data_IF_840012128167
#
_entry.id   IF_840012128167
#
_cell.length_a   1.000
_cell.length_b   1.000
_cell.length_c   1.000
_cell.angle_alpha   90.00
_cell.angle_beta   90.00
_cell.angle_gamma   90.00
#
_symmetry.space_group_name_H-M   'P 1'
#
loop_
_entity.id
_entity.type
_entity.pdbx_description
1 polymer ?
#
# COMPACT_ATOMS: atom_id res chain seq x y z
N UNK A 1 -48.95 -32.60 -31.62
CA UNK A 1 -48.06 -32.04 -32.03
C UNK A 1 -47.76 -31.97 -34.16
N UNK A 2 -47.80 -30.52 -34.40
CA UNK A 2 -47.38 -30.16 -35.66
C UNK A 2 -45.78 -30.26 -36.30
N UNK A 3 -45.28 -30.92 -37.25
CA UNK A 3 -43.84 -30.80 -37.46
C UNK A 3 -43.02 -29.66 -37.42
N UNK A 4 -44.11 -28.39 -37.67
CA UNK A 4 -43.42 -27.01 -37.02
C UNK A 4 -43.40 -26.61 -35.77
N UNK A 5 -43.95 -27.37 -34.89
CA UNK A 5 -43.67 -27.30 -33.10
C UNK A 5 -42.45 -28.18 -33.21
N UNK A 6 -42.24 -29.34 -33.48
CA UNK A 6 -41.23 -30.19 -33.21
C UNK A 6 -39.89 -29.78 -33.76
N UNK A 7 -39.87 -28.83 -35.30
CA UNK A 7 -38.37 -28.14 -35.70
C UNK A 7 -38.60 -27.05 -34.42
N UNK A 8 -39.62 -26.42 -33.94
CA UNK A 8 -38.62 -25.79 -32.85
C UNK A 8 -38.61 -25.41 -31.74
N UNK A 9 -39.22 -26.96 -31.06
CA UNK A 9 -38.95 -27.55 -29.65
C UNK A 9 -37.61 -27.73 -30.39
N UNK A 10 -37.06 -28.62 -31.15
CA UNK A 10 -35.67 -28.83 -31.35
C UNK A 10 -34.39 -27.80 -31.60
N UNK A 11 -34.59 -27.00 -32.51
CA UNK A 11 -33.77 -25.81 -32.48
C UNK A 11 -33.31 -25.32 -31.07
N UNK A 12 -34.46 -25.38 -30.25
CA UNK A 12 -35.12 -24.36 -29.01
C UNK A 12 -33.80 -25.13 -27.55
N UNK A 13 -34.28 -26.49 -28.26
CA UNK A 13 -32.98 -27.36 -27.41
C UNK A 13 -31.22 -27.03 -27.72
N UNK A 14 -30.82 -27.11 -29.09
CA UNK A 14 -29.84 -26.88 -29.90
C UNK A 14 -29.44 -25.41 -29.28
N UNK A 15 -30.27 -24.36 -29.00
CA UNK A 15 -29.88 -23.28 -28.36
C UNK A 15 -29.31 -23.15 -27.14
N UNK A 16 -30.58 -23.72 -26.12
CA UNK A 16 -29.96 -24.40 -24.63
C UNK A 16 -28.78 -25.53 -24.58
N UNK A 17 -28.42 -26.24 -25.75
CA UNK A 17 -27.04 -26.86 -25.34
C UNK A 17 -26.11 -25.67 -25.33
N UNK A 18 -26.80 -24.56 -26.09
CA UNK A 18 -25.37 -23.96 -26.84
C UNK A 18 -25.29 -23.13 -25.31
N UNK A 19 -26.28 -22.60 -25.15
CA UNK A 19 -26.67 -21.61 -23.81
C UNK A 19 -25.64 -22.53 -22.29
N UNK A 20 -25.60 -23.27 -22.42
CA UNK A 20 -25.39 -24.39 -21.11
C UNK A 20 -23.61 -24.85 -21.48
N UNK A 21 -23.17 -24.67 -22.75
CA UNK A 21 -22.24 -24.46 -22.96
C UNK A 21 -21.39 -23.22 -22.32
N UNK A 22 -21.83 -22.31 -22.73
CA UNK A 22 -21.35 -21.08 -22.62
C UNK A 22 -21.06 -20.71 -21.05
N UNK A 23 -22.69 -21.13 -20.51
CA UNK A 23 -22.68 -20.89 -18.94
C UNK A 23 -21.51 -21.68 -17.92
N UNK A 24 -21.12 -23.23 -18.40
CA UNK A 24 -20.52 -24.14 -17.80
C UNK A 24 -18.85 -23.27 -18.23
N UNK A 25 -18.57 -22.73 -19.45
CA UNK A 25 -17.56 -22.21 -19.40
C UNK A 25 -17.37 -20.90 -18.39
N UNK A 26 -18.20 -20.18 -18.47
CA UNK A 26 -18.31 -18.95 -17.24
C UNK A 26 -17.85 -19.53 -16.00
N UNK A 27 -18.84 -20.72 -15.64
CA UNK A 27 -18.97 -21.35 -14.04
C UNK A 27 -17.78 -21.51 -14.01
N UNK A 28 -17.19 -22.25 -15.06
CA UNK A 28 -15.42 -23.10 -14.54
C UNK A 28 -14.33 -22.11 -14.36
N UNK A 29 -14.51 -20.88 -15.14
CA UNK A 29 -13.61 -19.47 -15.27
C UNK A 29 -13.67 -19.02 -13.88
N UNK A 30 -14.84 -18.59 -12.94
CA UNK A 30 -15.23 -17.58 -12.34
C UNK A 30 -14.80 -18.75 -10.72
N UNK A 31 -14.95 -20.12 -10.95
CA UNK A 31 -14.32 -21.21 -9.53
C UNK A 31 -13.04 -21.36 -9.78
N UNK A 32 -12.37 -21.44 -10.49
CA UNK A 32 -11.07 -21.52 -10.87
C UNK A 32 -10.13 -20.23 -10.26
N UNK A 33 -10.59 -19.10 -9.86
CA UNK A 33 -10.58 -18.17 -9.21
C UNK A 33 -10.84 -17.77 -7.94
N UNK A 34 -11.53 -18.93 -7.58
CA UNK A 34 -12.16 -19.44 -6.17
C UNK A 34 -11.92 -20.35 -5.54
N UNK A 35 -10.44 -20.73 -5.66
CA UNK A 35 -9.58 -22.12 -5.18
C UNK A 35 -9.39 -22.21 -3.36
N UNK A 36 -9.81 -21.50 -2.93
CA UNK A 36 -9.85 -21.57 -1.20
C UNK A 36 -10.53 -21.73 -0.29
N UNK A 37 -11.59 -22.50 -1.01
CA UNK A 37 -12.94 -22.88 0.19
C UNK A 37 -14.03 -24.13 -0.33
N UNK A 38 -13.40 -25.99 -0.48
CA UNK A 38 -13.79 -26.40 -0.86
C UNK A 38 -15.16 -26.84 -0.72
N UNK A 39 -15.73 -26.53 0.26
CA UNK A 39 -17.62 -26.90 0.83
C UNK A 39 -18.16 -25.19 0.07
N UNK A 40 -17.71 -23.87 -0.60
CA UNK A 40 -18.54 -23.26 -1.52
C UNK A 40 -18.35 -23.58 -2.69
N UNK A 41 -17.23 -24.25 -2.89
CA UNK A 41 -17.29 -25.17 -4.36
C UNK A 41 -18.68 -26.20 -4.71
N UNK A 42 -18.25 -26.69 -3.59
CA UNK A 42 -19.53 -27.94 -3.86
C UNK A 42 -21.09 -27.45 -3.94
N UNK A 43 -21.18 -26.30 -2.96
CA UNK A 43 -22.78 -25.65 -3.02
C UNK A 43 -23.10 -25.13 -4.22
N UNK A 44 -22.18 -24.42 -4.70
CA UNK A 44 -21.79 -23.53 -5.90
C UNK A 44 -22.27 -24.68 -6.97
N UNK A 45 -21.37 -25.67 -7.29
CA UNK A 45 -21.84 -26.66 -8.16
C UNK A 45 -23.04 -27.79 -7.95
N UNK A 46 -23.67 -27.90 -7.04
CA UNK A 46 -24.93 -28.36 -7.06
C UNK A 46 -26.21 -26.90 -7.11
N UNK A 47 -25.75 -25.85 -7.08
CA UNK A 47 -26.87 -24.86 -7.00
C UNK A 47 -26.95 -24.50 -8.51
N UNK A 48 -25.30 -24.82 -9.17
CA UNK A 48 -25.28 -24.62 -10.65
C UNK A 48 -25.96 -25.58 -11.47
N UNK A 49 -25.33 -26.92 -10.99
CA UNK A 49 -26.39 -28.24 -11.64
C UNK A 49 -27.80 -27.84 -11.80
N UNK A 50 -28.17 -27.71 -10.35
CA UNK A 50 -30.10 -27.53 -9.73
C UNK A 50 -30.39 -25.92 -11.07
N UNK A 51 -30.30 -24.97 -11.28
CA UNK A 51 -30.35 -23.70 -11.90
C UNK A 51 -30.30 -24.33 -13.33
N UNK A 52 -29.50 -24.98 -13.92
CA UNK A 52 -29.82 -25.08 -15.10
C UNK A 52 -30.41 -26.20 -15.50
N UNK A 53 -30.44 -27.27 -14.70
CA UNK A 53 -31.52 -28.19 -15.01
C UNK A 53 -33.05 -28.00 -15.09
N UNK A 54 -33.33 -26.99 -14.41
CA UNK A 54 -34.79 -25.88 -13.91
C UNK A 54 -34.65 -25.30 -15.40
N UNK A 55 -33.57 -24.52 -15.52
CA UNK A 55 -33.75 -23.65 -16.83
C UNK A 55 -34.10 -24.47 -18.32
N UNK A 56 -33.74 -26.13 -18.38
CA UNK A 56 -33.53 -26.41 -19.75
C UNK A 56 -34.93 -27.22 -19.42
N UNK A 57 -35.39 -27.32 -18.15
CA UNK A 57 -36.73 -28.01 -18.48
C UNK A 57 -38.11 -27.07 -18.44
N UNK A 58 -37.74 -25.40 -17.89
CA UNK A 58 -38.22 -24.51 -18.01
C UNK A 58 -38.58 -24.63 -19.07
N UNK A 59 -37.50 -24.46 -20.56
CA UNK A 59 -37.62 -24.27 -21.91
C UNK A 59 -38.16 -25.75 -22.39
N UNK A 60 -38.43 -26.32 -22.36
CA UNK A 60 -38.72 -27.33 -22.55
C UNK A 60 -40.32 -27.49 -22.59
N UNK A 61 -41.03 -27.18 -21.03
CA UNK A 61 -42.20 -27.17 -20.63
C UNK A 61 -42.49 -26.64 -21.60
N UNK A 62 -42.32 -25.04 -21.88
CA UNK A 62 -42.90 -24.21 -23.05
C UNK A 62 -42.82 -24.22 -24.19
N UNK A 63 -42.14 -25.08 -24.62
CA UNK A 63 -42.16 -25.53 -26.18
C UNK A 63 -42.17 -27.05 -26.82
N UNK A 64 -42.51 -27.52 -25.73
CA UNK A 64 -42.65 -29.31 -25.63
C UNK A 64 -43.65 -29.87 -24.25
N UNK A 65 -44.71 -28.77 -23.87
CA UNK A 65 -45.15 -28.92 -22.56
C UNK A 65 -44.28 -29.61 -21.60
N UNK A 66 -43.38 -29.73 -21.51
CA UNK A 66 -42.46 -30.83 -21.13
C UNK A 66 -42.29 -32.49 -21.20
N UNK A 67 -43.01 -32.86 -22.74
CA UNK A 67 -43.08 -34.00 -22.87
C UNK A 67 -41.19 -34.22 -23.19
N UNK A 68 -40.51 -35.28 -22.38
CA UNK A 68 -39.19 -35.33 -22.46
C UNK A 68 -39.05 -36.56 -23.52
N UNK A 69 -38.42 -36.67 -24.54
CA UNK A 69 -38.13 -37.45 -25.51
C UNK A 69 -36.47 -37.51 -26.24
N UNK A 70 -36.35 -38.89 -26.11
CA UNK A 70 -34.86 -38.81 -26.37
C UNK A 70 -34.24 -37.77 -27.67
N UNK A 71 -34.79 -37.83 -28.39
CA UNK A 71 -34.42 -36.77 -29.81
C UNK A 71 -33.95 -35.62 -29.04
N UNK A 72 -34.46 -34.94 -28.29
CA UNK A 72 -34.60 -33.59 -27.51
C UNK A 72 -32.89 -33.63 -26.40
N UNK A 73 -32.61 -34.70 -26.02
CA UNK A 73 -31.51 -34.80 -25.48
C UNK A 73 -30.37 -34.81 -26.04
N UNK A 74 -30.89 -35.77 -27.87
CA UNK A 74 -29.30 -35.63 -28.00
C UNK A 74 -29.28 -34.20 -29.15
N UNK A 75 -30.20 -33.23 -29.52
CA UNK A 75 -30.44 -31.73 -30.02
C UNK A 75 -29.75 -31.35 -28.85
N UNK A 76 -29.32 -31.19 -27.74
CA UNK A 76 -28.83 -30.40 -26.97
C UNK A 76 -27.66 -31.13 -26.86
N UNK A 77 -27.12 -32.40 -26.85
CA UNK A 77 -25.88 -33.09 -26.40
C UNK A 77 -25.40 -31.99 -27.76
N UNK A 78 -25.77 -32.00 -29.11
CA UNK A 78 -25.74 -31.25 -30.20
C UNK A 78 -25.53 -30.35 -30.19
N UNK A 79 -25.90 -29.02 -29.68
CA UNK A 79 -26.01 -27.99 -29.63
C UNK A 79 -24.80 -27.30 -28.21
N UNK A 80 -24.30 -28.20 -27.23
CA UNK A 80 -23.50 -28.20 -26.89
C UNK A 80 -22.03 -28.55 -27.20
N UNK A 81 -22.13 -29.54 -28.55
CA UNK A 81 -20.73 -29.72 -28.98
C UNK A 81 -20.86 -28.94 -30.52
N UNK A 82 -22.08 -28.45 -30.51
CA UNK A 82 -21.53 -26.91 -31.87
C UNK A 82 -20.76 -26.04 -30.88
N UNK A 83 -21.55 -25.63 -29.46
CA UNK A 83 -20.68 -24.47 -28.57
C UNK A 83 -19.25 -24.74 -28.88
N UNK A 84 -18.98 -26.62 -28.47
CA UNK A 84 -17.11 -26.16 -27.97
C UNK A 84 -16.69 -25.92 -29.24
N UNK A 85 -17.23 -26.40 -30.37
CA UNK A 85 -16.72 -26.56 -32.07
C UNK A 85 -16.40 -25.06 -32.15
N UNK A 86 -17.44 -23.98 -32.12
CA UNK A 86 -17.46 -23.22 -32.99
C UNK A 86 -17.06 -21.96 -31.98
N UNK A 87 -18.06 -21.68 -30.84
CA UNK A 87 -18.21 -20.60 -30.39
C UNK A 87 -17.06 -20.48 -29.23
N UNK A 88 -16.65 -21.43 -28.49
CA UNK A 88 -15.98 -21.57 -27.34
C UNK A 88 -14.71 -20.84 -27.25
N UNK A 89 -13.91 -20.67 -28.54
CA UNK A 89 -12.73 -19.66 -28.83
C UNK A 89 -13.29 -18.39 -28.45
N UNK A 90 -14.38 -17.60 -29.20
CA UNK A 90 -14.77 -16.47 -29.64
C UNK A 90 -15.31 -16.10 -28.31
N UNK A 91 -16.22 -16.76 -27.30
CA UNK A 91 -16.29 -16.78 -25.66
C UNK A 91 -15.12 -16.28 -25.14
N UNK A 92 -14.53 -17.37 -25.22
CA UNK A 92 -13.10 -16.84 -24.43
C UNK A 92 -12.64 -15.85 -24.42
N UNK A 93 -12.75 -15.48 -25.76
CA UNK A 93 -11.40 -13.70 -26.04
C UNK A 93 -12.41 -12.69 -25.88
N UNK A 94 -13.61 -13.01 -26.15
CA UNK A 94 -14.82 -11.89 -25.37
C UNK A 94 -14.68 -11.75 -23.95
N UNK A 95 -14.75 -12.80 -23.47
CA UNK A 95 -14.74 -12.44 -21.84
C UNK A 95 -13.53 -11.98 -21.58
N UNK A 96 -12.39 -12.84 -21.86
CA UNK A 96 -11.16 -11.76 -21.47
C UNK A 96 -11.07 -10.37 -21.93
N UNK A 97 -11.50 -9.72 -22.98
CA UNK A 97 -11.54 -8.29 -23.39
C UNK A 97 -12.24 -7.86 -22.47
N UNK A 98 -13.39 -8.42 -21.31
CA UNK A 98 -14.54 -8.00 -21.04
C UNK A 98 -14.10 -7.63 -19.42
N UNK A 99 -12.67 -8.76 -19.07
CA UNK A 99 -12.05 -8.49 -18.00
C UNK A 99 -11.24 -7.58 -17.91
N UNK A 100 -10.85 -7.91 -18.91
CA UNK A 100 -8.92 -6.87 -19.63
C UNK A 100 -10.04 -5.61 -19.41
N UNK A 101 -11.26 -5.20 -19.91
CA UNK A 101 -11.01 -3.96 -19.92
C UNK A 101 -11.68 -3.36 -18.47
N UNK A 102 -12.27 -4.09 -17.90
CA UNK A 102 -12.82 -3.57 -16.31
C UNK A 102 -11.29 -3.39 -15.31
N UNK A 103 -10.38 -4.39 -15.22
CA UNK A 103 -9.16 -4.41 -14.89
C UNK A 103 -8.76 -2.66 -15.42
N UNK A 104 -8.26 -2.81 -16.39
CA UNK A 104 -8.23 -1.30 -17.20
C UNK A 104 -8.57 -0.11 -16.60
N UNK A 105 -10.02 -0.06 -16.61
CA UNK A 105 -10.96 1.14 -16.14
C UNK A 105 -10.27 1.16 -14.55
N UNK A 106 -10.49 0.49 -13.91
CA UNK A 106 -10.46 0.20 -12.59
C UNK A 106 -9.20 1.05 -12.28
N UNK A 107 -8.41 0.50 -12.76
CA UNK A 107 -6.58 0.75 -12.61
C UNK A 107 -6.22 2.69 -13.06
N UNK A 108 -6.96 2.84 -14.31
CA UNK A 108 -7.56 4.02 -15.04
C UNK A 108 -7.83 4.66 -13.81
N UNK A 109 -8.94 4.67 -13.18
CA UNK A 109 -9.61 5.28 -11.90
C UNK A 109 -8.78 5.49 -10.98
N UNK A 110 -7.89 4.41 -10.29
CA UNK A 110 -7.08 4.54 -9.52
C UNK A 110 -5.84 5.32 -9.46
N UNK A 111 -5.16 5.31 -11.03
CA UNK A 111 -4.79 6.28 -11.53
C UNK A 111 -4.74 7.69 -10.88
N UNK A 112 -6.14 8.18 -11.73
CA UNK A 112 -6.67 9.25 -11.40
C UNK A 112 -6.84 9.62 -10.48
N UNK A 113 -7.69 9.20 -8.99
CA UNK A 113 -7.31 9.56 -7.89
C UNK A 113 -5.83 9.50 -7.33
N UNK A 114 -5.11 8.62 -7.83
CA UNK A 114 -3.56 8.77 -6.84
C UNK A 114 -2.93 9.86 -7.42
N UNK A 115 -3.53 10.23 -9.11
CA UNK A 115 -2.45 11.54 -9.32
C UNK A 115 -3.14 12.84 -9.07
N UNK A 116 -4.35 13.05 -8.60
CA UNK A 116 -5.63 13.81 -8.41
C UNK A 116 -5.33 14.31 -6.82
N UNK A 117 -5.54 13.13 -6.19
CA UNK A 117 -5.81 13.61 -4.63
C UNK A 117 -4.19 13.76 -4.18
N UNK A 118 -3.51 12.80 -4.45
CA UNK A 118 -1.78 12.54 -3.56
C UNK A 118 -1.30 13.47 -3.73
N UNK A 119 -0.92 13.19 -5.18
CA UNK A 119 0.18 14.33 -5.42
C UNK A 119 0.19 16.27 -4.69
N UNK A 120 -1.35 16.54 -5.33
CA UNK A 120 -1.73 18.12 -4.47
C UNK A 120 -1.63 18.48 -2.83
N UNK A 121 -2.16 17.20 -2.08
CA UNK A 121 -1.62 17.06 -0.61
C UNK A 121 -0.39 16.88 -0.09
N UNK A 122 0.58 16.37 -1.20
CA UNK A 122 1.98 16.33 -0.83
C UNK A 122 2.68 17.44 -1.04
N UNK A 123 1.96 18.48 -2.01
CA UNK A 123 2.34 19.61 -2.45
C UNK A 123 2.28 20.65 -1.72
N UNK A 124 0.91 20.58 -0.62
CA UNK A 124 0.50 21.28 0.33
C UNK A 124 1.03 20.98 1.56
N UNK A 125 1.45 19.62 2.18
CA UNK A 125 1.83 19.54 3.16
C UNK A 125 3.33 19.61 2.88
N UNK A 126 3.91 19.85 2.16
CA UNK A 126 5.45 20.24 1.50
C UNK A 126 5.64 21.97 1.71
N UNK A 127 4.69 22.64 1.29
CA UNK A 127 4.97 24.08 1.51
C UNK A 127 4.42 24.32 2.88
N UNK A 128 3.56 24.05 3.57
CA UNK A 128 3.30 24.34 5.16
C UNK A 128 4.63 23.95 5.72
N UNK A 129 5.52 22.77 5.76
CA UNK A 129 6.58 22.46 6.48
C UNK A 129 7.46 23.67 6.18
N UNK A 130 7.66 23.64 5.29
CA UNK A 130 8.49 24.97 4.16
C UNK A 130 8.75 26.01 5.06
N UNK A 131 7.35 26.80 5.13
CA UNK A 131 7.02 27.74 5.59
C UNK A 131 7.26 27.74 7.37
N UNK A 132 7.23 26.83 8.07
CA UNK A 132 7.01 26.48 9.58
C UNK A 132 8.66 26.46 9.46
N UNK A 133 9.80 25.45 8.85
CA UNK A 133 10.81 26.14 9.12
C UNK A 133 11.85 26.89 8.97
N UNK A 134 10.39 27.38 7.77
CA UNK A 134 11.65 29.03 7.50
C UNK A 134 11.47 30.22 8.46
N UNK A 135 9.72 29.93 9.54
CA UNK A 135 9.39 30.88 11.05
C UNK A 135 10.74 30.13 11.75
N UNK A 136 10.88 28.89 12.26
CA UNK A 136 12.18 28.23 12.77
C UNK A 136 13.87 29.27 12.80
N UNK A 137 13.72 29.25 11.68
CA UNK A 137 15.07 29.30 11.17
C UNK A 137 15.30 31.04 11.30
N UNK A 138 14.42 32.14 11.18
CA UNK A 138 14.57 33.12 11.31
C UNK A 138 14.48 33.48 13.08
N UNK A 139 14.21 32.84 13.48
CA UNK A 139 13.86 33.06 14.67
C UNK A 139 15.09 32.88 15.25
N UNK A 140 15.69 31.45 15.18
CA UNK A 140 17.19 31.01 15.48
C UNK A 140 17.88 31.98 14.78
N UNK A 141 17.82 32.47 14.06
CA UNK A 141 19.16 33.49 13.45
C UNK A 141 18.60 35.00 13.80
N UNK A 142 17.69 35.27 14.30
CA UNK A 142 17.44 36.47 15.75
C UNK A 142 18.19 35.87 17.05
N UNK A 143 17.89 34.75 17.59
CA UNK A 143 18.23 34.32 18.85
C UNK A 143 19.80 34.65 18.89
N UNK A 144 20.67 33.89 17.94
CA UNK A 144 21.61 33.81 17.75
C UNK A 144 22.43 34.97 17.59
N UNK A 145 21.90 36.14 17.26
CA UNK A 145 22.58 37.20 17.14
C UNK A 145 22.05 38.09 18.31
N UNK A 146 21.49 37.99 18.99
CA UNK A 146 21.01 38.66 20.43
C UNK A 146 22.44 37.80 21.29
N UNK A 147 22.44 36.54 21.06
CA UNK A 147 23.34 36.07 21.86
C UNK A 147 24.52 36.45 21.78
N UNK A 148 24.72 36.47 20.19
CA UNK A 148 26.72 37.35 20.51
C UNK A 148 26.64 38.77 20.83
N UNK A 149 25.27 39.32 20.70
CA UNK A 149 25.34 40.83 21.12
C UNK A 149 25.89 40.71 22.29
N UNK A 150 24.99 39.85 23.52
CA UNK A 150 25.32 39.95 24.44
C UNK A 150 26.00 39.38 25.37
N UNK A 151 26.70 38.18 24.92
CA UNK A 151 27.48 37.46 24.70
C UNK A 151 29.53 38.77 24.83
N UNK A 152 28.94 39.54 23.45
CA UNK A 152 30.04 40.51 23.30
C UNK A 152 29.87 41.67 24.40
N UNK A 153 28.78 42.19 24.95
CA UNK A 153 28.85 42.95 26.34
C UNK A 153 29.25 42.44 27.35
N UNK A 154 29.28 41.29 27.88
CA UNK A 154 29.54 41.01 29.03
C UNK A 154 30.47 40.16 29.37
N UNK A 155 31.40 40.18 27.65
CA UNK A 155 32.85 39.84 27.66
C UNK A 155 33.76 41.34 27.69
N UNK A 156 33.07 42.68 27.10
CA UNK A 156 33.31 43.97 27.41
C UNK A 156 33.72 44.35 28.67
N UNK A 157 32.32 43.77 29.42
CA UNK A 157 32.61 44.16 30.94
C UNK A 157 33.64 43.44 31.60
N UNK A 158 33.25 42.13 31.68
CA UNK A 158 34.37 41.08 32.36
C UNK A 158 36.05 41.58 31.93
N UNK A 159 36.52 41.92 30.28
CA UNK A 159 38.06 42.50 30.33
C UNK A 159 38.44 43.44 31.56
N UNK A 160 37.96 44.64 31.73
CA UNK A 160 38.42 45.71 33.24
C UNK A 160 38.91 44.03 34.56
N UNK A 161 37.67 43.08 34.98
CA UNK A 161 37.80 42.63 35.75
C UNK A 161 39.39 41.47 35.76
N UNK A 162 39.27 41.49 34.67
CA UNK A 162 40.42 39.90 34.06
C UNK A 162 41.91 41.11 34.24
N UNK A 163 41.76 42.16 33.86
CA UNK A 163 42.78 43.15 33.71
C UNK A 163 43.52 43.69 35.57
N UNK A 164 42.02 43.65 36.21
CA UNK A 164 42.48 43.81 37.89
C UNK A 164 43.28 42.22 38.05
N UNK A 165 42.40 41.77 37.83
CA UNK A 165 42.98 40.54 38.43
C UNK A 165 44.46 40.28 38.02
N UNK A 166 44.94 40.43 36.45
CA UNK A 166 46.49 40.30 36.14
C UNK A 166 47.37 41.15 36.88
N UNK A 167 46.89 42.84 36.89
CA UNK A 167 47.61 44.00 38.01
C UNK A 167 47.58 42.90 39.45
N UNK A 168 46.83 42.81 40.17
CA UNK A 168 46.68 41.57 41.51
C UNK A 168 47.69 40.56 41.49
N UNK A 169 47.95 40.04 40.16
CA UNK A 169 48.55 38.85 39.79
C UNK A 169 50.25 39.20 40.05
N UNK A 170 50.32 40.39 39.28
CA UNK A 170 52.13 41.15 39.32
C UNK A 170 52.26 41.37 40.88
N UNK A 171 51.14 41.74 41.80
CA UNK A 171 51.87 42.28 43.08
C UNK A 171 51.85 41.43 44.66
N UNK A 172 51.22 39.44 44.21
CA UNK A 172 50.75 38.73 44.78
C UNK A 172 52.50 38.42 45.39
N UNK A 173 52.68 37.94 46.30
CA UNK A 173 53.42 37.40 47.09
C UNK A 173 54.21 35.56 46.32
N UNK A 174 55.29 35.90 46.38
CA UNK A 174 55.68 34.31 45.80
C UNK A 174 55.25 32.93 46.35
N UNK A 175 54.89 33.45 47.61
CA UNK A 175 54.11 31.98 48.54
C UNK A 175 52.64 31.69 47.86
N UNK A 176 52.05 32.66 47.68
CA UNK A 176 50.74 32.45 47.30
C UNK A 176 50.51 31.56 45.49
N UNK A 177 51.47 32.48 44.70
CA UNK A 177 51.81 31.82 43.42
C UNK A 177 51.82 30.46 43.33
N UNK A 178 52.80 30.42 44.37
CA UNK A 178 52.84 28.51 44.56
C UNK A 178 51.94 27.72 45.13
N UNK A 179 51.07 28.48 46.16
CA UNK A 179 49.71 28.03 46.40
C UNK A 179 48.74 27.53 45.11
N UNK A 180 48.49 28.70 44.64
CA UNK A 180 47.79 28.31 43.50
C UNK A 180 48.24 27.72 41.98
N UNK A 181 49.40 27.76 41.84
CA UNK A 181 50.12 26.92 41.06
C UNK A 181 49.79 24.89 41.82
N UNK A 182 49.70 24.68 43.34
CA UNK A 182 49.36 23.80 43.41
C UNK A 182 48.36 23.46 43.49
N UNK A 183 47.36 24.43 43.58
CA UNK A 183 45.77 24.04 43.24
C UNK A 183 45.66 23.54 41.78
N UNK A 184 46.00 24.63 40.99
CA UNK A 184 45.61 24.40 39.71
C UNK A 184 46.23 22.90 38.78
N UNK A 185 47.39 22.22 39.62
CA UNK A 185 47.56 21.13 39.15
C UNK A 185 47.39 19.91 39.81
N UNK A 186 46.75 20.14 41.28
CA UNK A 186 45.81 18.60 41.66
C UNK A 186 44.12 19.03 40.68
N UNK A 187 43.97 19.86 40.41
CA UNK A 187 42.66 20.15 39.90
C UNK A 187 43.08 19.55 38.16
N UNK A 188 44.29 19.67 37.10
CA UNK A 188 44.35 19.36 36.44
C UNK A 188 44.69 17.21 36.44
N UNK A 189 45.44 17.44 37.02
CA UNK A 189 45.25 15.82 38.04
C UNK A 189 43.91 15.15 38.22
N UNK A 190 43.17 15.77 38.78
CA UNK A 190 41.80 15.47 38.86
C UNK A 190 41.22 14.94 37.05
N UNK A 191 40.74 15.99 36.97
CA UNK A 191 40.70 16.47 34.94
C UNK A 191 41.09 14.96 34.35
N UNK A 192 42.67 14.65 34.55
CA UNK A 192 43.26 14.01 33.65
C UNK A 192 42.57 12.44 34.11
N UNK A 193 42.30 12.42 35.58
CA UNK A 193 42.03 10.89 35.72
C UNK A 193 40.21 11.30 35.64
N UNK A 194 39.23 11.84 35.00
CA UNK A 194 38.45 11.80 34.76
C UNK A 194 38.30 11.90 33.37
N UNK A 195 38.84 12.17 32.68
CA UNK A 195 39.00 11.78 31.53
C UNK A 195 39.77 10.82 31.18
N UNK A 196 40.55 10.15 31.35
CA UNK A 196 41.13 8.66 31.19
C UNK A 196 39.89 7.75 31.83
N UNK A 197 39.35 8.01 33.00
CA UNK A 197 37.76 7.12 33.23
C UNK A 197 36.87 6.96 32.32
N UNK A 198 36.77 8.28 31.73
CA UNK A 198 35.45 8.40 30.61
C UNK A 198 35.97 8.09 29.41
N UNK A 199 37.28 7.99 28.90
CA UNK A 199 37.18 7.21 27.71
C UNK A 199 37.80 5.76 27.66
N UNK A 200 37.92 5.35 28.90
CA UNK A 200 37.75 3.94 29.05
C UNK A 200 37.00 3.56 29.50
N UNK A 201 35.36 4.48 29.62
CA UNK A 201 34.00 3.86 29.92
C UNK A 201 33.40 3.73 28.42
N UNK A 202 33.92 4.83 27.55
CA UNK A 202 33.78 4.87 26.13
C UNK A 202 34.48 3.47 25.46
N UNK A 203 36.15 3.39 25.54
CA UNK A 203 36.49 2.28 24.99
C UNK A 203 35.06 0.92 25.31
N UNK A 204 34.83 0.96 26.30
CA UNK A 204 33.91 -0.23 27.50
C UNK A 204 32.81 -0.44 26.43
N UNK A 205 32.07 0.38 25.74
CA UNK A 205 30.87 0.65 25.27
C UNK A 205 30.64 0.20 23.84
N UNK A 206 32.07 0.76 23.45
CA UNK A 206 32.29 0.57 21.78
C UNK A 206 33.02 -1.14 21.60
N UNK A 207 32.63 -1.79 22.07
CA UNK A 207 33.38 -3.52 22.23
C UNK A 207 31.77 -4.01 22.42
#
# INVERSE_FOLDING_TARGET
>A
MTLTTQFYTLLAMIGMGSYFGAALDTYTRFLKRSSNRGWLIFINDFLFWLIQGLIIFYVLFLVNEGELRLYLFLALLCGFAAYQALFKTIYKKMLELSIDSFIKTVRLINKIVQTLIFLPIKWIITSLILLLVGIVKLVFSIFKWIFKVILSILLVFLKPVFWLFEIFWNKLPKKLKLFVVKIYNKITGLFTKLKNVLNSIVKRIRK
#
